data_IF_308361339786
#
_entry.id   IF_308361339786
#
_cell.length_a   1.000
_cell.length_b   1.000
_cell.length_c   1.000
_cell.angle_alpha   90.00
_cell.angle_beta   90.00
_cell.angle_gamma   90.00
#
_symmetry.space_group_name_H-M   'P 1'
#
loop_
_entity.id
_entity.type
_entity.pdbx_description
1 polymer ?
2 polymer ?
3 polymer ?
4 non-polymer ?
5 water ?
#
loop_
_entity_poly.entity_id
_entity_poly.type
_entity_poly.pdbx_seq_one_letter_code
_entity_poly.pdbx_strand_id
2 'polydeoxyribonucleotide' '(DG)(DG)(DT)(DC)(DC)(DG)(DA)(DC)(DG)(DG)(DA)(DC)(DC)' ?
3 'polydeoxyribonucleotide' '(DG)(DG)(DT)(DC)(DC)(DG)(DT)(DC)(DG)(DG)(DA)(DC)(DC)' ?
#
# COMPACT_ATOMS: atom_id res chain seq x y z
N UNK A 3 6.81 -32.74 40.55
CA UNK A 3 6.86 -34.02 39.84
C UNK A 3 5.86 -34.01 38.69
N UNK A 4 4.73 -33.35 38.89
CA UNK A 4 3.78 -33.12 37.79
C UNK A 4 2.85 -32.00 38.24
N UNK A 5 3.21 -30.77 37.89
CA UNK A 5 2.46 -29.60 38.31
C UNK A 5 1.23 -29.36 37.44
N UNK A 6 1.30 -29.70 36.16
CA UNK A 6 0.20 -29.40 35.25
C UNK A 6 -0.98 -30.34 35.51
N UNK A 7 -2.17 -29.85 35.19
CA UNK A 7 -3.36 -30.67 35.18
C UNK A 7 -3.24 -31.68 34.04
N UNK A 8 -3.28 -32.99 34.32
CA UNK A 8 -2.97 -33.97 33.26
C UNK A 8 -3.93 -33.91 32.10
N UNK A 9 -5.19 -33.58 32.36
CA UNK A 9 -6.18 -33.53 31.30
C UNK A 9 -5.98 -32.28 30.46
N UNK A 10 -5.64 -31.16 31.11
CA UNK A 10 -5.36 -29.95 30.36
C UNK A 10 -4.15 -30.14 29.46
N UNK A 11 -3.12 -30.82 29.97
CA UNK A 11 -1.98 -31.18 29.13
C UNK A 11 -2.43 -31.95 27.91
N UNK A 12 -3.37 -32.90 28.10
CA UNK A 12 -3.86 -33.68 26.99
C UNK A 12 -4.59 -32.81 25.98
N UNK A 13 -5.38 -31.86 26.47
CA UNK A 13 -6.08 -30.95 25.58
C UNK A 13 -5.09 -30.10 24.77
N UNK A 14 -4.00 -29.70 25.41
CA UNK A 14 -3.01 -28.85 24.73
C UNK A 14 -2.29 -29.66 23.67
N UNK A 15 -1.94 -30.92 23.97
CA UNK A 15 -1.31 -31.77 22.97
C UNK A 15 -2.25 -32.01 21.79
N UNK A 16 -3.55 -32.12 22.05
CA UNK A 16 -4.53 -32.18 20.97
C UNK A 16 -4.51 -30.90 20.13
N UNK A 17 -4.50 -29.75 20.80
CA UNK A 17 -4.45 -28.48 20.08
C UNK A 17 -3.21 -28.38 19.20
N UNK A 18 -2.05 -28.82 19.72
CA UNK A 18 -0.80 -28.72 18.95
C UNK A 18 -0.92 -29.52 17.65
N UNK A 19 -1.45 -30.73 17.76
CA UNK A 19 -1.65 -31.58 16.59
C UNK A 19 -2.62 -30.92 15.60
N UNK A 20 -3.73 -30.37 16.09
CA UNK A 20 -4.69 -29.71 15.20
C UNK A 20 -4.06 -28.50 14.52
N UNK A 21 -3.36 -27.65 15.28
CA UNK A 21 -2.75 -26.47 14.69
C UNK A 21 -1.72 -26.87 13.63
N UNK A 22 -0.96 -27.93 13.89
CA UNK A 22 0.00 -28.41 12.89
C UNK A 22 -0.71 -28.96 11.66
N UNK A 23 -1.84 -29.63 11.85
CA UNK A 23 -2.63 -30.12 10.74
C UNK A 23 -3.16 -28.98 9.88
N UNK A 24 -3.45 -27.84 10.50
CA UNK A 24 -3.86 -26.63 9.80
C UNK A 24 -2.68 -25.91 9.18
N UNK A 25 -1.49 -26.51 9.24
CA UNK A 25 -0.28 -25.98 8.63
C UNK A 25 0.10 -24.63 9.23
N UNK A 26 0.02 -24.52 10.56
CA UNK A 26 0.46 -23.30 11.23
C UNK A 26 1.51 -23.64 12.28
N UNK A 27 2.30 -22.63 12.66
CA UNK A 27 3.21 -22.81 13.78
C UNK A 27 2.42 -22.92 15.10
N UNK A 28 2.63 -23.98 15.92
CA UNK A 28 1.93 -24.06 17.22
C UNK A 28 2.52 -23.13 18.28
N UNK A 29 2.16 -21.85 18.17
CA UNK A 29 2.53 -20.84 19.14
C UNK A 29 1.47 -20.71 20.23
N UNK A 30 1.79 -19.94 21.27
CA UNK A 30 0.88 -19.71 22.39
C UNK A 30 -0.52 -19.33 21.92
N UNK A 31 -0.63 -18.28 21.10
CA UNK A 31 -1.96 -17.80 20.74
C UNK A 31 -2.77 -18.87 20.03
N UNK A 32 -2.15 -19.60 19.11
CA UNK A 32 -2.90 -20.55 18.29
C UNK A 32 -3.31 -21.76 19.12
N UNK A 33 -2.49 -22.16 20.08
CA UNK A 33 -2.87 -23.22 21.00
C UNK A 33 -4.05 -22.79 21.86
N UNK A 34 -4.01 -21.55 22.39
CA UNK A 34 -5.11 -21.05 23.18
C UNK A 34 -6.42 -21.05 22.40
N UNK A 35 -6.38 -20.58 21.15
CA UNK A 35 -7.58 -20.59 20.33
C UNK A 35 -8.10 -22.01 20.15
N UNK A 36 -7.20 -22.95 19.88
CA UNK A 36 -7.63 -24.33 19.61
C UNK A 36 -8.22 -24.99 20.85
N UNK A 37 -7.58 -24.82 22.02
CA UNK A 37 -8.13 -25.38 23.25
C UNK A 37 -9.47 -24.72 23.60
N UNK A 38 -9.58 -23.41 23.36
CA UNK A 38 -10.84 -22.73 23.60
C UNK A 38 -11.93 -23.31 22.71
N UNK A 39 -11.63 -23.44 21.42
CA UNK A 39 -12.60 -23.90 20.45
C UNK A 39 -13.03 -25.34 20.70
N UNK A 40 -12.14 -26.19 21.23
CA UNK A 40 -12.43 -27.61 21.46
C UNK A 40 -13.00 -27.91 22.84
N UNK A 41 -12.60 -27.16 23.88
CA UNK A 41 -12.95 -27.51 25.24
C UNK A 41 -13.41 -26.34 26.10
N UNK A 42 -13.40 -25.12 25.59
CA UNK A 42 -13.91 -23.99 26.35
C UNK A 42 -13.02 -23.49 27.45
N UNK A 43 -11.77 -23.92 27.51
CA UNK A 43 -10.87 -23.45 28.55
C UNK A 43 -10.41 -22.02 28.28
N UNK A 44 -10.36 -21.22 29.34
CA UNK A 44 -10.02 -19.81 29.18
C UNK A 44 -8.55 -19.66 28.86
N UNK A 45 -8.24 -18.60 28.11
CA UNK A 45 -6.87 -18.38 27.63
C UNK A 45 -5.88 -18.30 28.78
N UNK A 46 -6.24 -17.58 29.83
CA UNK A 46 -5.34 -17.44 30.96
C UNK A 46 -4.95 -18.79 31.54
N UNK A 47 -5.90 -19.71 31.62
CA UNK A 47 -5.60 -21.03 32.17
C UNK A 47 -4.74 -21.85 31.21
N UNK A 48 -5.07 -21.80 29.91
CA UNK A 48 -4.27 -22.55 28.94
C UNK A 48 -2.82 -22.10 28.99
N UNK A 49 -2.57 -20.80 29.10
CA UNK A 49 -1.20 -20.31 29.15
C UNK A 49 -0.48 -20.82 30.40
N UNK A 50 -1.15 -20.83 31.55
CA UNK A 50 -0.53 -21.37 32.76
C UNK A 50 -0.22 -22.85 32.59
N UNK A 51 -1.15 -23.60 32.01
CA UNK A 51 -0.97 -25.04 31.88
C UNK A 51 0.10 -25.35 30.85
N UNK A 52 0.20 -24.54 29.80
CA UNK A 52 1.31 -24.69 28.85
C UNK A 52 2.64 -24.51 29.56
N UNK A 53 2.75 -23.45 30.37
CA UNK A 53 3.97 -23.23 31.14
C UNK A 53 4.26 -24.42 32.05
N UNK A 54 3.26 -24.88 32.79
CA UNK A 54 3.48 -25.98 33.72
C UNK A 54 3.86 -27.25 33.00
N UNK A 55 3.20 -27.53 31.86
CA UNK A 55 3.53 -28.73 31.11
C UNK A 55 4.95 -28.70 30.57
N UNK A 56 5.45 -27.53 30.20
CA UNK A 56 6.83 -27.42 29.73
C UNK A 56 7.80 -27.77 30.86
N UNK A 57 7.49 -27.32 32.09
CA UNK A 57 8.31 -27.67 33.24
C UNK A 57 8.24 -29.17 33.54
N UNK A 58 7.05 -29.77 33.39
CA UNK A 58 6.93 -31.20 33.61
C UNK A 58 7.73 -32.00 32.58
N UNK A 59 7.97 -31.42 31.42
CA UNK A 59 8.58 -32.15 30.34
C UNK A 59 7.60 -32.86 29.45
N UNK A 60 6.30 -32.63 29.63
CA UNK A 60 5.30 -33.29 28.80
C UNK A 60 5.00 -32.51 27.53
N UNK A 61 5.41 -31.26 27.45
CA UNK A 61 5.37 -30.49 26.22
C UNK A 61 6.74 -29.82 26.06
N UNK A 62 7.25 -29.86 24.85
CA UNK A 62 8.51 -29.24 24.52
C UNK A 62 8.29 -27.81 24.04
N UNK A 63 9.07 -26.87 24.56
CA UNK A 63 9.10 -25.51 24.06
C UNK A 63 10.31 -25.36 23.15
N UNK A 64 10.10 -24.94 21.91
CA UNK A 64 11.21 -24.77 20.99
C UNK A 64 11.43 -23.29 20.76
N UNK A 65 12.66 -22.85 20.98
CA UNK A 65 13.02 -21.46 20.75
C UNK A 65 13.32 -21.29 19.27
N UNK A 66 12.49 -20.51 18.59
CA UNK A 66 12.74 -20.09 17.23
C UNK A 66 13.20 -18.65 17.25
N UNK A 67 13.91 -18.26 16.19
CA UNK A 67 14.46 -16.91 16.14
C UNK A 67 13.33 -15.89 16.01
N UNK A 68 12.29 -16.26 15.28
CA UNK A 68 11.01 -15.58 15.40
C UNK A 68 10.21 -16.15 16.56
N UNK A 69 8.95 -16.49 16.29
CA UNK A 69 8.00 -16.86 17.34
C UNK A 69 8.28 -18.26 17.88
N UNK A 70 8.30 -18.41 19.20
CA UNK A 70 8.53 -19.72 19.79
C UNK A 70 7.32 -20.62 19.58
N UNK A 71 7.55 -21.93 19.60
CA UNK A 71 6.46 -22.87 19.37
C UNK A 71 6.60 -24.03 20.36
N UNK A 72 5.65 -24.96 20.29
CA UNK A 72 5.54 -26.02 21.28
C UNK A 72 5.29 -27.33 20.56
N UNK A 73 5.86 -28.42 21.11
CA UNK A 73 5.85 -29.70 20.41
C UNK A 73 5.45 -30.83 21.35
N UNK A 74 4.75 -31.79 20.77
CA UNK A 74 4.48 -33.06 21.46
C UNK A 74 5.76 -33.89 21.50
N UNK A 75 6.17 -34.36 22.69
CA UNK A 75 7.33 -35.29 22.74
C UNK A 75 7.19 -36.48 21.81
N UNK A 76 5.96 -36.90 21.55
CA UNK A 76 5.67 -38.02 20.68
C UNK A 76 5.86 -37.69 19.20
N UNK A 77 5.98 -36.42 18.85
CA UNK A 77 6.24 -36.01 17.47
C UNK A 77 7.15 -34.78 17.49
N UNK A 78 8.42 -34.97 17.83
CA UNK A 78 9.29 -33.82 18.07
C UNK A 78 9.91 -33.24 16.82
N UNK A 79 9.77 -33.91 15.68
CA UNK A 79 10.29 -33.41 14.42
C UNK A 79 11.80 -33.26 14.40
N UNK B 3 4.74 12.19 28.54
CA UNK B 3 4.04 12.65 27.36
C UNK B 3 4.03 11.53 26.31
N UNK B 4 5.15 10.82 26.18
CA UNK B 4 5.23 9.74 25.20
C UNK B 4 6.36 8.80 25.58
N UNK B 5 6.02 7.61 26.02
CA UNK B 5 7.01 6.62 26.43
C UNK B 5 7.51 5.75 25.29
N UNK B 6 6.67 5.53 24.27
CA UNK B 6 7.05 4.66 23.17
C UNK B 6 7.99 5.38 22.21
N UNK B 7 8.77 4.59 21.48
CA UNK B 7 9.55 5.11 20.35
C UNK B 7 8.59 5.50 19.24
N UNK B 8 8.58 6.77 18.80
CA UNK B 8 7.52 7.20 17.87
C UNK B 8 7.53 6.46 16.55
N UNK B 9 8.73 6.10 16.07
CA UNK B 9 8.85 5.38 14.81
C UNK B 9 8.38 3.94 14.96
N UNK B 10 8.70 3.32 16.10
CA UNK B 10 8.21 1.96 16.36
C UNK B 10 6.69 1.93 16.45
N UNK B 11 6.10 2.94 17.08
CA UNK B 11 4.64 3.05 17.07
C UNK B 11 4.12 3.05 15.64
N UNK B 12 4.78 3.83 14.76
CA UNK B 12 4.36 3.90 13.38
C UNK B 12 4.47 2.55 12.69
N UNK B 13 5.55 1.82 12.97
CA UNK B 13 5.69 0.49 12.39
C UNK B 13 4.60 -0.45 12.88
N UNK B 14 4.20 -0.34 14.15
CA UNK B 14 3.17 -1.21 14.70
C UNK B 14 1.81 -0.88 14.09
N UNK B 15 1.54 0.42 13.87
CA UNK B 15 0.28 0.80 13.26
C UNK B 15 0.20 0.32 11.81
N UNK B 16 1.33 0.31 11.10
CA UNK B 16 1.36 -0.28 9.76
C UNK B 16 1.12 -1.79 9.83
N UNK B 17 1.69 -2.45 10.84
CA UNK B 17 1.47 -3.88 10.99
C UNK B 17 -0.01 -4.19 11.27
N UNK B 18 -0.65 -3.39 12.12
CA UNK B 18 -2.05 -3.60 12.44
C UNK B 18 -2.89 -3.52 11.16
N UNK B 19 -2.62 -2.53 10.33
CA UNK B 19 -3.34 -2.39 9.08
C UNK B 19 -3.08 -3.57 8.14
N UNK B 20 -1.81 -4.00 8.04
CA UNK B 20 -1.48 -5.14 7.19
C UNK B 20 -2.16 -6.40 7.69
N UNK B 21 -2.14 -6.64 9.01
CA UNK B 21 -2.78 -7.84 9.55
C UNK B 21 -4.29 -7.81 9.30
N UNK B 22 -4.92 -6.65 9.48
CA UNK B 22 -6.35 -6.54 9.18
C UNK B 22 -6.63 -6.76 7.69
N UNK B 23 -5.72 -6.26 6.84
CA UNK B 23 -5.86 -6.47 5.40
C UNK B 23 -5.80 -7.95 5.05
N UNK B 24 -5.06 -8.72 5.82
CA UNK B 24 -4.98 -10.17 5.65
C UNK B 24 -6.15 -10.89 6.31
N UNK B 25 -7.12 -10.13 6.82
CA UNK B 25 -8.34 -10.66 7.40
C UNK B 25 -8.04 -11.50 8.64
N UNK B 26 -7.14 -11.01 9.49
CA UNK B 26 -6.83 -11.67 10.75
C UNK B 26 -7.05 -10.70 11.90
N UNK B 27 -7.26 -11.25 13.09
CA UNK B 27 -7.31 -10.40 14.28
C UNK B 27 -5.92 -9.87 14.62
N UNK B 28 -5.73 -8.53 14.74
CA UNK B 28 -4.41 -8.01 15.12
C UNK B 28 -4.07 -8.26 16.57
N UNK B 29 -3.65 -9.48 16.88
CA UNK B 29 -3.15 -9.83 18.20
C UNK B 29 -1.65 -9.60 18.28
N UNK B 30 -1.12 -9.72 19.50
CA UNK B 30 0.31 -9.55 19.74
C UNK B 30 1.18 -10.34 18.77
N UNK B 31 0.93 -11.66 18.67
CA UNK B 31 1.82 -12.49 17.85
C UNK B 31 1.83 -12.03 16.39
N UNK B 32 0.65 -11.72 15.86
CA UNK B 32 0.57 -11.38 14.44
C UNK B 32 1.17 -10.01 14.17
N UNK B 33 1.05 -9.08 15.12
CA UNK B 33 1.72 -7.79 14.98
C UNK B 33 3.23 -7.98 14.99
N UNK B 34 3.75 -8.77 15.95
CA UNK B 34 5.19 -9.05 16.00
C UNK B 34 5.70 -9.63 14.69
N UNK B 35 4.99 -10.63 14.14
CA UNK B 35 5.39 -11.20 12.86
C UNK B 35 5.43 -10.13 11.76
N UNK B 36 4.40 -9.29 11.71
CA UNK B 36 4.35 -8.28 10.65
C UNK B 36 5.47 -7.26 10.79
N UNK B 37 5.72 -6.77 12.02
CA UNK B 37 6.81 -5.81 12.20
C UNK B 37 8.15 -6.45 11.90
N UNK B 38 8.32 -7.71 12.31
CA UNK B 38 9.57 -8.41 12.01
C UNK B 38 9.76 -8.54 10.51
N UNK B 39 8.71 -8.97 9.81
CA UNK B 39 8.80 -9.19 8.37
C UNK B 39 9.03 -7.89 7.60
N UNK B 40 8.58 -6.74 8.13
CA UNK B 40 8.66 -5.48 7.39
C UNK B 40 9.86 -4.63 7.78
N UNK B 41 10.34 -4.72 9.01
CA UNK B 41 11.37 -3.83 9.51
C UNK B 41 12.45 -4.53 10.31
N UNK B 42 12.34 -5.83 10.55
CA UNK B 42 13.39 -6.56 11.21
C UNK B 42 13.48 -6.35 12.70
N UNK B 43 12.47 -5.75 13.32
CA UNK B 43 12.50 -5.51 14.75
C UNK B 43 12.20 -6.79 15.52
N UNK B 44 12.96 -7.00 16.60
CA UNK B 44 12.85 -8.24 17.37
C UNK B 44 11.55 -8.28 18.16
N UNK B 45 11.03 -9.50 18.34
CA UNK B 45 9.74 -9.71 19.01
C UNK B 45 9.69 -9.06 20.38
N UNK B 46 10.76 -9.25 21.17
CA UNK B 46 10.78 -8.69 22.51
C UNK B 46 10.57 -7.18 22.48
N UNK B 47 11.20 -6.49 21.52
CA UNK B 47 11.07 -5.04 21.45
C UNK B 47 9.69 -4.62 20.96
N UNK B 48 9.14 -5.33 19.98
CA UNK B 48 7.80 -4.99 19.49
C UNK B 48 6.79 -5.08 20.62
N UNK B 49 6.91 -6.13 21.45
CA UNK B 49 5.97 -6.29 22.55
C UNK B 49 6.08 -5.14 23.56
N UNK B 50 7.30 -4.74 23.93
CA UNK B 50 7.44 -3.63 24.86
C UNK B 50 6.89 -2.35 24.26
N UNK B 51 7.14 -2.12 22.97
CA UNK B 51 6.67 -0.90 22.35
C UNK B 51 5.16 -0.90 22.18
N UNK B 52 4.57 -2.07 21.94
CA UNK B 52 3.11 -2.19 21.93
C UNK B 52 2.53 -1.80 23.30
N UNK B 53 3.10 -2.35 24.37
CA UNK B 53 2.64 -1.99 25.71
C UNK B 53 2.80 -0.48 25.95
N UNK B 54 3.96 0.08 25.59
CA UNK B 54 4.19 1.51 25.80
C UNK B 54 3.23 2.36 24.98
N UNK B 55 2.99 1.96 23.72
CA UNK B 55 2.10 2.73 22.87
C UNK B 55 0.67 2.72 23.41
N UNK B 56 0.25 1.59 23.98
CA UNK B 56 -1.07 1.54 24.62
C UNK B 56 -1.13 2.52 25.78
N UNK B 57 -0.05 2.61 26.57
CA UNK B 57 0.00 3.61 27.64
C UNK B 57 -0.08 5.03 27.09
N UNK B 58 0.64 5.30 26.01
CA UNK B 58 0.60 6.64 25.41
C UNK B 58 -0.78 6.98 24.88
N UNK B 59 -1.60 5.98 24.59
CA UNK B 59 -2.87 6.24 23.93
C UNK B 59 -2.78 6.30 22.43
N UNK B 60 -1.64 5.94 21.83
CA UNK B 60 -1.52 5.97 20.38
C UNK B 60 -1.93 4.67 19.72
N UNK B 61 -2.05 3.60 20.52
CA UNK B 61 -2.63 2.35 20.06
C UNK B 61 -3.67 1.94 21.09
N UNK B 62 -4.81 1.45 20.61
CA UNK B 62 -5.87 0.99 21.48
C UNK B 62 -5.74 -0.50 21.67
N UNK B 63 -5.88 -0.96 22.91
CA UNK B 63 -5.98 -2.38 23.22
C UNK B 63 -7.44 -2.71 23.47
N UNK B 64 -7.96 -3.74 22.82
CA UNK B 64 -9.37 -4.09 22.98
C UNK B 64 -9.48 -5.42 23.70
N UNK B 65 -10.29 -5.45 24.74
CA UNK B 65 -10.61 -6.68 25.47
C UNK B 65 -11.61 -7.47 24.66
N UNK B 66 -11.22 -8.67 24.24
CA UNK B 66 -12.17 -9.58 23.62
C UNK B 66 -12.42 -10.75 24.55
N UNK B 67 -13.57 -11.39 24.35
CA UNK B 67 -13.86 -12.65 25.03
C UNK B 67 -12.65 -13.58 24.93
N UNK B 68 -12.18 -13.81 23.71
CA UNK B 68 -10.96 -14.56 23.52
C UNK B 68 -9.75 -13.65 23.45
N UNK B 69 -9.00 -13.78 22.37
CA UNK B 69 -7.71 -13.12 22.24
C UNK B 69 -7.88 -11.61 22.10
N UNK B 70 -7.16 -10.85 22.91
CA UNK B 70 -7.24 -9.39 22.79
C UNK B 70 -6.56 -8.94 21.51
N UNK B 71 -6.97 -7.77 21.01
CA UNK B 71 -6.37 -7.23 19.79
C UNK B 71 -6.07 -5.75 19.99
N UNK B 72 -5.54 -5.14 18.95
CA UNK B 72 -5.01 -3.79 19.01
C UNK B 72 -5.49 -3.02 17.80
N UNK B 73 -5.80 -1.73 17.99
CA UNK B 73 -6.43 -0.95 16.95
C UNK B 73 -5.75 0.41 16.79
N UNK B 74 -5.73 0.86 15.55
CA UNK B 74 -5.34 2.23 15.24
C UNK B 74 -6.44 3.18 15.71
N UNK B 75 -6.12 4.22 16.48
CA UNK B 75 -7.14 5.22 16.81
C UNK B 75 -7.78 5.83 15.59
N UNK B 76 -7.05 5.86 14.47
CA UNK B 76 -7.57 6.42 13.23
C UNK B 76 -8.58 5.52 12.54
N UNK B 77 -8.64 4.24 12.90
CA UNK B 77 -9.74 3.36 12.47
C UNK B 77 -10.15 2.48 13.64
N UNK B 78 -10.97 3.02 14.55
CA UNK B 78 -11.25 2.29 15.80
C UNK B 78 -12.41 1.33 15.69
N UNK B 79 -13.46 1.70 14.95
CA UNK B 79 -14.63 0.85 14.76
C UNK B 79 -15.22 0.19 15.99
N UNK E 3 -17.25 -7.78 -25.02
CA UNK E 3 -17.42 -8.01 -23.58
C UNK E 3 -16.24 -7.39 -22.83
N UNK E 4 -15.04 -7.50 -23.40
CA UNK E 4 -13.86 -6.92 -22.75
C UNK E 4 -12.76 -6.80 -23.78
N UNK E 5 -12.39 -5.57 -24.11
CA UNK E 5 -11.37 -5.31 -25.12
C UNK E 5 -9.99 -5.11 -24.51
N UNK E 6 -9.92 -4.61 -23.28
CA UNK E 6 -8.64 -4.30 -22.67
C UNK E 6 -8.02 -5.55 -22.07
N UNK E 7 -6.71 -5.52 -21.92
CA UNK E 7 -6.00 -6.57 -21.19
C UNK E 7 -6.37 -6.44 -19.73
N UNK E 8 -6.90 -7.50 -19.09
CA UNK E 8 -7.40 -7.35 -17.72
C UNK E 8 -6.31 -7.04 -16.70
N UNK E 9 -5.09 -7.52 -16.96
CA UNK E 9 -4.01 -7.24 -16.02
C UNK E 9 -3.56 -5.79 -16.16
N UNK E 10 -3.47 -5.30 -17.39
CA UNK E 10 -3.14 -3.90 -17.62
C UNK E 10 -4.19 -2.98 -17.01
N UNK E 11 -5.47 -3.36 -17.14
CA UNK E 11 -6.51 -2.58 -16.46
C UNK E 11 -6.25 -2.52 -14.98
N UNK E 12 -5.86 -3.64 -14.39
CA UNK E 12 -5.55 -3.69 -12.96
C UNK E 12 -4.38 -2.78 -12.62
N UNK E 13 -3.36 -2.78 -13.46
CA UNK E 13 -2.21 -1.91 -13.23
C UNK E 13 -2.62 -0.44 -13.29
N UNK E 14 -3.54 -0.11 -14.20
CA UNK E 14 -3.95 1.29 -14.36
C UNK E 14 -4.79 1.74 -13.17
N UNK E 15 -5.66 0.86 -12.66
CA UNK E 15 -6.41 1.17 -11.46
C UNK E 15 -5.48 1.38 -10.26
N UNK E 16 -4.40 0.60 -10.20
CA UNK E 16 -3.39 0.82 -9.17
C UNK E 16 -2.76 2.20 -9.30
N UNK E 17 -2.39 2.54 -10.53
CA UNK E 17 -1.78 3.85 -10.79
C UNK E 17 -2.71 5.00 -10.40
N UNK E 18 -4.02 4.87 -10.70
CA UNK E 18 -4.97 5.93 -10.36
C UNK E 18 -5.00 6.15 -8.84
N UNK E 19 -5.07 5.05 -8.09
CA UNK E 19 -5.05 5.14 -6.64
C UNK E 19 -3.76 5.79 -6.14
N UNK E 20 -2.62 5.36 -6.66
CA UNK E 20 -1.33 5.95 -6.27
C UNK E 20 -1.28 7.44 -6.60
N UNK E 21 -1.70 7.80 -7.81
CA UNK E 21 -1.66 9.21 -8.21
C UNK E 21 -2.56 10.06 -7.30
N UNK E 22 -3.74 9.52 -6.94
CA UNK E 22 -4.62 10.25 -6.01
C UNK E 22 -3.99 10.35 -4.63
N UNK E 23 -3.31 9.30 -4.18
CA UNK E 23 -2.64 9.32 -2.88
C UNK E 23 -1.54 10.39 -2.85
N UNK E 24 -0.94 10.66 -3.98
CA UNK E 24 0.04 11.72 -4.14
C UNK E 24 -0.61 13.09 -4.29
N UNK E 25 -1.94 13.13 -4.16
CA UNK E 25 -2.70 14.37 -4.20
C UNK E 25 -2.55 15.06 -5.57
N UNK E 26 -2.73 14.29 -6.63
CA UNK E 26 -2.69 14.84 -7.98
C UNK E 26 -3.91 14.37 -8.74
N UNK E 27 -4.29 15.13 -9.76
CA UNK E 27 -5.36 14.71 -10.67
C UNK E 27 -4.89 13.51 -11.50
N UNK E 28 -5.65 12.37 -11.51
CA UNK E 28 -5.24 11.23 -12.35
C UNK E 28 -5.52 11.44 -13.83
N UNK E 29 -4.64 12.19 -14.48
CA UNK E 29 -4.70 12.41 -15.92
C UNK E 29 -3.88 11.35 -16.65
N UNK E 30 -4.01 11.36 -17.98
CA UNK E 30 -3.28 10.41 -18.82
C UNK E 30 -1.79 10.39 -18.51
N UNK E 31 -1.14 11.55 -18.51
CA UNK E 31 0.31 11.54 -18.34
C UNK E 31 0.71 10.95 -16.99
N UNK E 32 0.00 11.33 -15.94
CA UNK E 32 0.37 10.88 -14.61
C UNK E 32 0.12 9.39 -14.42
N UNK E 33 -0.93 8.87 -15.04
CA UNK E 33 -1.16 7.43 -15.00
C UNK E 33 -0.06 6.70 -15.75
N UNK E 34 0.32 7.19 -16.95
CA UNK E 34 1.41 6.57 -17.69
C UNK E 34 2.70 6.51 -16.87
N UNK E 35 3.06 7.63 -16.24
CA UNK E 35 4.25 7.64 -15.40
C UNK E 35 4.14 6.59 -14.29
N UNK E 36 2.99 6.49 -13.63
CA UNK E 36 2.86 5.56 -12.52
C UNK E 36 2.95 4.10 -12.99
N UNK E 37 2.28 3.75 -14.09
CA UNK E 37 2.34 2.38 -14.60
C UNK E 37 3.76 2.05 -15.06
N UNK E 38 4.41 3.02 -15.71
CA UNK E 38 5.79 2.79 -16.12
C UNK E 38 6.67 2.57 -14.90
N UNK E 39 6.47 3.38 -13.86
CA UNK E 39 7.28 3.31 -12.66
C UNK E 39 7.10 1.98 -11.92
N UNK E 40 5.87 1.44 -11.91
CA UNK E 40 5.57 0.24 -11.14
C UNK E 40 5.67 -1.05 -11.94
N UNK E 41 5.49 -1.01 -13.26
CA UNK E 41 5.42 -2.23 -14.05
C UNK E 41 6.19 -2.17 -15.37
N UNK E 42 6.78 -1.03 -15.72
CA UNK E 42 7.61 -0.98 -16.91
C UNK E 42 6.86 -0.97 -18.22
N UNK E 43 5.55 -0.77 -18.19
CA UNK E 43 4.78 -0.73 -19.42
C UNK E 43 4.98 0.58 -20.16
N UNK E 44 5.12 0.49 -21.49
CA UNK E 44 5.42 1.66 -22.30
C UNK E 44 4.21 2.59 -22.39
N UNK E 45 4.49 3.88 -22.54
CA UNK E 45 3.45 4.92 -22.58
C UNK E 45 2.38 4.61 -23.62
N UNK E 46 2.80 4.26 -24.83
CA UNK E 46 1.83 4.06 -25.91
C UNK E 46 0.86 2.94 -25.58
N UNK E 47 1.33 1.89 -24.92
CA UNK E 47 0.41 0.80 -24.57
C UNK E 47 -0.51 1.19 -23.43
N UNK E 48 0.00 1.94 -22.45
CA UNK E 48 -0.85 2.36 -21.34
C UNK E 48 -2.00 3.22 -21.86
N UNK E 49 -1.69 4.14 -22.79
CA UNK E 49 -2.72 5.01 -23.35
C UNK E 49 -3.77 4.21 -24.10
N UNK E 50 -3.33 3.20 -24.86
CA UNK E 50 -4.28 2.35 -25.58
C UNK E 50 -5.15 1.58 -24.60
N UNK E 51 -4.54 1.07 -23.53
CA UNK E 51 -5.29 0.25 -22.58
C UNK E 51 -6.23 1.10 -21.73
N UNK E 52 -5.83 2.33 -21.43
CA UNK E 52 -6.74 3.27 -20.78
C UNK E 52 -7.98 3.51 -21.64
N UNK E 53 -7.77 3.80 -22.92
CA UNK E 53 -8.88 3.97 -23.86
C UNK E 53 -9.76 2.73 -23.87
N UNK E 54 -9.13 1.55 -24.00
CA UNK E 54 -9.91 0.31 -24.07
C UNK E 54 -10.67 0.05 -22.78
N UNK E 55 -10.04 0.34 -21.64
CA UNK E 55 -10.71 0.13 -20.37
C UNK E 55 -11.89 1.08 -20.18
N UNK E 56 -11.80 2.30 -20.71
CA UNK E 56 -12.93 3.21 -20.62
C UNK E 56 -14.11 2.67 -21.41
N UNK E 57 -13.84 2.14 -22.61
CA UNK E 57 -14.90 1.50 -23.40
C UNK E 57 -15.50 0.31 -22.67
N UNK E 58 -14.66 -0.51 -22.02
CA UNK E 58 -15.18 -1.66 -21.29
C UNK E 58 -16.08 -1.24 -20.14
N UNK E 59 -15.91 -0.01 -19.63
CA UNK E 59 -16.59 0.41 -18.43
C UNK E 59 -15.87 0.08 -17.15
N UNK E 60 -14.62 -0.41 -17.23
CA UNK E 60 -13.86 -0.74 -16.02
C UNK E 60 -13.09 0.44 -15.47
N UNK E 61 -12.94 1.49 -16.25
CA UNK E 61 -12.35 2.75 -15.79
C UNK E 61 -13.26 3.86 -16.28
N UNK E 62 -13.51 4.82 -15.42
CA UNK E 62 -14.35 5.96 -15.76
C UNK E 62 -13.48 7.11 -16.23
N UNK E 63 -13.90 7.74 -17.31
CA UNK E 63 -13.28 8.98 -17.78
C UNK E 63 -14.18 10.13 -17.36
N UNK E 64 -13.61 11.14 -16.70
CA UNK E 64 -14.40 12.28 -16.25
C UNK E 64 -13.96 13.51 -17.03
N UNK E 65 -14.92 14.19 -17.64
CA UNK E 65 -14.66 15.42 -18.37
C UNK E 65 -14.63 16.56 -17.38
N UNK E 66 -13.52 17.26 -17.34
CA UNK E 66 -13.38 18.37 -16.47
C UNK E 66 -13.26 19.63 -17.28
N UNK E 67 -13.30 20.73 -16.56
CA UNK E 67 -13.09 22.05 -17.08
C UNK E 67 -11.81 22.02 -17.88
N UNK E 68 -10.74 21.66 -17.19
CA UNK E 68 -9.43 21.50 -17.75
C UNK E 68 -9.20 20.08 -18.21
N UNK E 69 -8.04 19.53 -17.93
CA UNK E 69 -7.67 18.19 -18.37
C UNK E 69 -8.58 17.15 -17.71
N UNK E 70 -9.00 16.20 -18.51
CA UNK E 70 -9.86 15.13 -18.03
C UNK E 70 -9.09 14.22 -17.10
N UNK E 71 -9.81 13.44 -16.31
CA UNK E 71 -9.14 12.50 -15.43
C UNK E 71 -9.89 11.18 -15.50
N UNK E 72 -9.42 10.22 -14.72
CA UNK E 72 -9.88 8.84 -14.81
C UNK E 72 -10.10 8.30 -13.41
N UNK E 73 -11.17 7.53 -13.23
CA UNK E 73 -11.57 7.09 -11.90
C UNK E 73 -11.82 5.59 -11.85
N UNK E 74 -11.54 5.04 -10.69
CA UNK E 74 -11.91 3.67 -10.38
C UNK E 74 -13.41 3.60 -10.11
N UNK E 75 -14.16 2.74 -10.80
CA UNK E 75 -15.58 2.58 -10.47
C UNK E 75 -15.81 2.31 -9.00
N UNK E 76 -14.84 1.66 -8.34
CA UNK E 76 -14.95 1.35 -6.93
C UNK E 76 -14.75 2.56 -6.05
N UNK E 77 -14.16 3.62 -6.55
CA UNK E 77 -14.02 4.88 -5.81
C UNK E 77 -14.38 6.03 -6.72
N UNK E 78 -15.68 6.19 -7.03
CA UNK E 78 -16.06 7.18 -8.04
C UNK E 78 -16.08 8.60 -7.52
N UNK E 79 -16.15 8.79 -6.20
CA UNK E 79 -16.18 10.13 -5.62
C UNK E 79 -17.45 10.87 -5.97
N UNK F 3 5.42 29.56 -43.78
CA UNK F 3 6.49 30.21 -43.03
C UNK F 3 6.17 30.14 -41.54
N UNK F 4 4.94 30.46 -41.17
CA UNK F 4 4.49 30.33 -39.79
C UNK F 4 3.06 29.80 -39.80
N UNK F 5 2.89 28.57 -39.35
CA UNK F 5 1.55 28.01 -39.23
C UNK F 5 0.88 28.40 -37.92
N UNK F 6 1.66 28.51 -36.85
CA UNK F 6 1.10 28.76 -35.52
C UNK F 6 0.77 30.23 -35.34
N UNK F 7 -0.17 30.50 -34.44
CA UNK F 7 -0.46 31.87 -34.00
C UNK F 7 0.74 32.38 -33.22
N UNK F 8 1.40 33.46 -33.66
CA UNK F 8 2.68 33.84 -33.02
C UNK F 8 2.51 34.27 -31.57
N UNK F 9 1.34 34.78 -31.20
CA UNK F 9 1.12 35.15 -29.81
C UNK F 9 0.91 33.91 -28.96
N UNK F 10 0.19 32.93 -29.50
CA UNK F 10 0.01 31.66 -28.79
C UNK F 10 1.34 30.95 -28.61
N UNK F 11 2.20 30.96 -29.64
CA UNK F 11 3.54 30.42 -29.47
C UNK F 11 4.25 31.11 -28.32
N UNK F 12 4.10 32.44 -28.22
CA UNK F 12 4.74 33.18 -27.13
C UNK F 12 4.19 32.74 -25.79
N UNK F 13 2.87 32.55 -25.69
CA UNK F 13 2.30 32.09 -24.43
C UNK F 13 2.83 30.71 -24.05
N UNK F 14 3.07 29.86 -25.05
CA UNK F 14 3.54 28.51 -24.75
C UNK F 14 5.00 28.53 -24.29
N UNK F 15 5.84 29.37 -24.92
CA UNK F 15 7.20 29.50 -24.45
C UNK F 15 7.25 30.05 -23.02
N UNK F 16 6.32 30.96 -22.70
CA UNK F 16 6.19 31.42 -21.31
C UNK F 16 5.84 30.27 -20.39
N UNK F 17 4.87 29.46 -20.80
CA UNK F 17 4.47 28.30 -19.99
C UNK F 17 5.64 27.33 -19.79
N UNK F 18 6.41 27.08 -20.85
CA UNK F 18 7.54 26.17 -20.74
C UNK F 18 8.53 26.67 -19.67
N UNK F 19 8.83 27.97 -19.70
CA UNK F 19 9.74 28.54 -18.70
C UNK F 19 9.17 28.38 -17.29
N UNK F 20 7.89 28.69 -17.12
CA UNK F 20 7.24 28.57 -15.82
C UNK F 20 7.28 27.14 -15.32
N UNK F 21 6.90 26.17 -16.17
CA UNK F 21 6.90 24.78 -15.74
C UNK F 21 8.30 24.34 -15.32
N UNK F 22 9.32 24.78 -16.07
CA UNK F 22 10.70 24.46 -15.72
C UNK F 22 11.10 25.11 -14.40
N UNK F 23 10.70 26.36 -14.17
CA UNK F 23 10.97 27.01 -12.89
C UNK F 23 10.32 26.26 -11.72
N UNK F 24 9.18 25.63 -11.97
CA UNK F 24 8.53 24.78 -10.99
C UNK F 24 9.18 23.41 -10.88
N UNK F 25 10.27 23.19 -11.60
CA UNK F 25 11.06 21.96 -11.52
C UNK F 25 10.24 20.77 -12.01
N UNK F 26 9.48 20.95 -13.08
CA UNK F 26 8.73 19.86 -13.68
C UNK F 26 9.14 19.69 -15.14
N UNK F 27 8.92 18.49 -15.66
CA UNK F 27 9.12 18.27 -17.10
C UNK F 27 8.07 19.03 -17.90
N UNK F 28 8.47 19.86 -18.89
CA UNK F 28 7.47 20.57 -19.71
C UNK F 28 6.80 19.67 -20.73
N UNK F 29 5.86 18.85 -20.26
CA UNK F 29 5.07 17.98 -21.13
C UNK F 29 3.79 18.68 -21.57
N UNK F 30 3.08 18.04 -22.49
CA UNK F 30 1.83 18.59 -23.02
C UNK F 30 0.87 19.04 -21.92
N UNK F 31 0.58 18.14 -20.96
CA UNK F 31 -0.44 18.49 -19.98
C UNK F 31 -0.01 19.69 -19.16
N UNK F 32 1.25 19.73 -18.75
CA UNK F 32 1.69 20.80 -17.87
C UNK F 32 1.74 22.13 -18.60
N UNK F 33 2.04 22.11 -19.89
CA UNK F 33 2.00 23.34 -20.67
C UNK F 33 0.56 23.83 -20.80
N UNK F 34 -0.37 22.92 -21.10
CA UNK F 34 -1.78 23.31 -21.19
C UNK F 34 -2.25 23.95 -19.89
N UNK F 35 -1.93 23.33 -18.75
CA UNK F 35 -2.33 23.90 -17.47
C UNK F 35 -1.78 25.31 -17.30
N UNK F 36 -0.49 25.50 -17.63
CA UNK F 36 0.13 26.81 -17.41
C UNK F 36 -0.45 27.87 -18.34
N UNK F 37 -0.63 27.54 -19.64
CA UNK F 37 -1.25 28.51 -20.55
C UNK F 37 -2.68 28.81 -20.13
N UNK F 38 -3.40 27.79 -19.69
CA UNK F 38 -4.77 28.02 -19.21
C UNK F 38 -4.76 28.97 -18.03
N UNK F 39 -3.89 28.70 -17.06
CA UNK F 39 -3.85 29.48 -15.84
C UNK F 39 -3.40 30.92 -16.09
N UNK F 40 -2.56 31.15 -17.10
CA UNK F 40 -2.01 32.49 -17.35
C UNK F 40 -2.82 33.29 -18.36
N UNK F 41 -3.48 32.62 -19.32
CA UNK F 41 -4.14 33.32 -20.42
C UNK F 41 -5.51 32.78 -20.76
N UNK F 42 -6.00 31.75 -20.09
CA UNK F 42 -7.35 31.29 -20.32
C UNK F 42 -7.57 30.55 -21.61
N UNK F 43 -6.51 30.20 -22.33
CA UNK F 43 -6.65 29.48 -23.58
C UNK F 43 -7.03 28.02 -23.33
N UNK F 44 -7.98 27.51 -24.12
CA UNK F 44 -8.51 26.18 -23.90
C UNK F 44 -7.49 25.10 -24.28
N UNK F 45 -7.58 23.96 -23.58
CA UNK F 45 -6.64 22.85 -23.76
C UNK F 45 -6.51 22.44 -25.22
N UNK F 46 -7.65 22.27 -25.90
CA UNK F 46 -7.62 21.81 -27.29
C UNK F 46 -6.81 22.74 -28.18
N UNK F 47 -6.95 24.05 -27.98
CA UNK F 47 -6.23 25.01 -28.79
C UNK F 47 -4.75 25.01 -28.47
N UNK F 48 -4.40 24.92 -27.18
CA UNK F 48 -3.00 24.92 -26.81
C UNK F 48 -2.29 23.73 -27.46
N UNK F 49 -2.93 22.56 -27.43
CA UNK F 49 -2.31 21.37 -28.03
C UNK F 49 -2.08 21.54 -29.53
N UNK F 50 -3.07 22.13 -30.24
CA UNK F 50 -2.90 22.35 -31.66
C UNK F 50 -1.77 23.33 -31.93
N UNK F 51 -1.70 24.39 -31.13
CA UNK F 51 -0.66 25.39 -31.33
C UNK F 51 0.71 24.86 -30.99
N UNK F 52 0.81 23.99 -29.99
CA UNK F 52 2.07 23.33 -29.70
C UNK F 52 2.55 22.51 -30.90
N UNK F 53 1.64 21.75 -31.51
CA UNK F 53 1.98 20.97 -32.69
C UNK F 53 2.43 21.88 -33.82
N UNK F 54 1.69 22.96 -34.06
CA UNK F 54 2.04 23.88 -35.15
C UNK F 54 3.38 24.54 -34.90
N UNK F 55 3.63 24.95 -33.66
CA UNK F 55 4.90 25.58 -33.33
C UNK F 55 6.06 24.62 -33.52
N UNK F 56 5.87 23.34 -33.21
CA UNK F 56 6.93 22.36 -33.41
C UNK F 56 7.28 22.28 -34.90
N UNK F 57 6.26 22.28 -35.77
CA UNK F 57 6.51 22.25 -37.21
C UNK F 57 7.15 23.56 -37.69
N UNK F 58 6.76 24.68 -37.10
CA UNK F 58 7.40 25.95 -37.45
C UNK F 58 8.86 25.95 -37.05
N UNK F 59 9.24 25.14 -36.08
CA UNK F 59 10.58 25.20 -35.54
C UNK F 59 10.77 26.21 -34.46
N UNK F 60 9.69 26.82 -33.96
CA UNK F 60 9.80 27.79 -32.86
C UNK F 60 9.73 27.13 -31.50
N UNK F 61 9.31 25.88 -31.43
CA UNK F 61 9.36 25.09 -30.21
C UNK F 61 9.98 23.76 -30.56
N UNK F 62 10.89 23.28 -29.72
CA UNK F 62 11.52 21.99 -29.91
C UNK F 62 10.73 20.92 -29.17
N UNK F 63 10.50 19.80 -29.82
CA UNK F 63 9.94 18.61 -29.18
C UNK F 63 11.10 17.65 -28.94
N UNK F 64 11.22 17.14 -27.72
CA UNK F 64 12.31 16.23 -27.41
C UNK F 64 11.74 14.85 -27.10
N UNK F 65 12.33 13.83 -27.70
CA UNK F 65 11.96 12.45 -27.46
C UNK F 65 12.65 11.96 -26.19
N UNK F 66 11.85 11.59 -25.20
CA UNK F 66 12.37 10.94 -24.01
C UNK F 66 11.86 9.50 -23.97
N UNK F 67 12.61 8.63 -23.30
CA UNK F 67 12.14 7.26 -23.11
C UNK F 67 10.78 7.25 -22.44
N UNK F 68 10.62 8.06 -21.41
CA UNK F 68 9.29 8.31 -20.88
C UNK F 68 8.59 9.38 -21.67
N UNK F 69 8.00 10.33 -20.94
CA UNK F 69 7.11 11.32 -21.53
C UNK F 69 7.90 12.37 -22.30
N UNK F 70 7.47 12.66 -23.52
CA UNK F 70 8.18 13.66 -24.31
C UNK F 70 7.98 15.05 -23.72
N UNK F 71 8.89 15.96 -24.04
CA UNK F 71 8.79 17.32 -23.51
C UNK F 71 9.12 18.32 -24.61
N UNK F 72 9.06 19.59 -24.26
CA UNK F 72 9.14 20.68 -25.22
C UNK F 72 10.06 21.76 -24.69
N UNK F 73 10.83 22.37 -25.59
CA UNK F 73 11.90 23.27 -25.18
C UNK F 73 11.86 24.55 -26.01
N UNK F 74 12.23 25.63 -25.34
CA UNK F 74 12.46 26.90 -26.00
C UNK F 74 13.78 26.81 -26.78
N UNK F 75 13.78 27.11 -28.07
CA UNK F 75 15.06 27.16 -28.81
C UNK F 75 16.09 28.04 -28.14
N UNK F 76 15.65 29.05 -27.40
CA UNK F 76 16.56 29.97 -26.74
C UNK F 76 17.17 29.39 -25.47
N UNK F 77 16.59 28.33 -24.91
CA UNK F 77 17.20 27.62 -23.79
C UNK F 77 17.09 26.13 -24.05
N UNK F 78 17.90 25.62 -24.99
CA UNK F 78 17.69 24.23 -25.45
C UNK F 78 18.30 23.20 -24.53
N UNK F 79 19.22 23.58 -23.65
CA UNK F 79 19.88 22.59 -22.82
C UNK F 79 20.77 21.70 -23.68
N UNK F 80 20.59 20.39 -23.56
CA UNK F 80 21.35 19.42 -24.33
C UNK F 80 20.47 18.70 -25.35
X LIG I 1 -24.50 -9.39 5.73
X LIG J 1 11.52 -30.63 -1.72
X LIG K 1 26.06 17.34 -8.46
X LIG L 1 -13.44 22.62 4.83
#
# INVERSE_FOLDING_TARGET
SMVKLANPLYTEWILEAIKKVKKQKQRPSEERICNAVSSSHGLDRKTVLEQLELSVKDGTILKVSNKGLNSYKDPDNPGRIALPKP
SMVKLANPLYTEWILEAIKKVKKQKQRPSEERICNAVSSSHGLDRKTVLEQLELSVKDGTILKVSNKGLNSYKDPDNPGRIALPKP
SMVKLANPLYTEWILEAIKKVKKQKQRPSEERICNAVSSSHGLDRKTVLEQLELSVKDGTILKVSNKGLNSYKDPDNPGRIALPKP
SMVKLANPLYTEWILEAIKKVKKQKQRPSEERICNAVSSSHGLDRKTVLEQLELSVKDGTILKVSNKGLNSYKDPDNPGRIALPKP
MG MG
MG MG
MG MG
MG MG
#
